data_IF_251755857058
#
_entry.id   IF_251755857058
#
_cell.length_a   1.000
_cell.length_b   1.000
_cell.length_c   1.000
_cell.angle_alpha   90.00
_cell.angle_beta   90.00
_cell.angle_gamma   90.00
#
_symmetry.space_group_name_H-M   'P 1'
#
loop_
_entity.id
_entity.type
_entity.pdbx_description
1 polymer ?
#
# COMPACT_ATOMS: atom_id res chain seq x y z
N UNK A 1 -25.68 12.20 -6.42
CA UNK A 1 -25.43 12.21 -6.20
C UNK A 1 -25.14 11.79 -6.43
N UNK A 2 -24.42 11.95 -5.87
CA UNK A 2 -23.89 11.44 -5.74
C UNK A 2 -23.65 10.90 -5.97
N UNK A 3 -23.57 10.71 -5.79
CA UNK A 3 -22.74 9.58 -5.45
C UNK A 3 -22.37 8.66 -6.61
N UNK A 4 -22.39 8.95 -7.10
CA UNK A 4 -22.24 8.33 -7.49
C UNK A 4 -20.60 8.11 -8.26
N UNK A 5 -20.34 8.89 -7.59
CA UNK A 5 -18.91 8.83 -7.75
C UNK A 5 -18.32 8.54 -6.70
N UNK A 6 -18.85 7.62 -6.36
CA UNK A 6 -18.11 6.32 -5.69
C UNK A 6 -17.45 5.56 -6.21
N UNK A 7 -17.66 5.08 -6.75
CA UNK A 7 -16.84 4.02 -7.93
C UNK A 7 -15.53 4.72 -8.62
N UNK A 8 -15.69 6.48 -8.72
CA UNK A 8 -14.83 7.05 -9.33
C UNK A 8 -13.72 7.67 -8.14
N UNK A 9 -14.20 7.41 -7.35
CA UNK A 9 -13.25 7.99 -6.10
C UNK A 9 -11.91 7.88 -6.28
N UNK A 10 -11.00 8.53 -6.11
CA UNK A 10 -9.44 8.07 -5.77
C UNK A 10 -9.01 7.33 -4.87
N UNK A 11 -8.52 6.79 -4.88
CA UNK A 11 -7.84 5.46 -3.79
C UNK A 11 -7.75 6.64 -2.68
N UNK A 12 -7.90 6.35 -1.32
CA UNK A 12 -7.70 6.87 -0.17
C UNK A 12 -7.50 5.61 0.94
N UNK A 13 -6.64 6.53 1.88
CA UNK A 13 -6.19 5.38 3.37
C UNK A 13 -5.54 4.28 2.28
N UNK A 14 -5.74 3.29 3.07
CA UNK A 14 -4.14 2.29 2.87
C UNK A 14 -4.19 1.84 1.30
N UNK A 15 -5.12 2.38 0.51
CA UNK A 15 -4.94 1.70 -0.78
C UNK A 15 -4.16 2.64 -1.67
N UNK A 16 -4.29 4.16 -1.15
CA UNK A 16 -2.99 5.13 -1.45
C UNK A 16 -1.75 5.15 -1.27
N UNK A 17 -1.93 4.57 0.58
CA UNK A 17 -0.38 4.62 1.06
C UNK A 17 0.12 3.51 0.13
N UNK A 18 -0.80 2.18 -0.34
CA UNK A 18 0.12 0.75 -0.59
C UNK A 18 0.51 1.46 -2.41
N UNK A 19 -0.38 1.90 -3.30
CA UNK A 19 -0.01 2.28 -4.60
C UNK A 19 0.79 3.59 -4.76
N UNK A 20 1.27 4.43 -3.67
CA UNK A 20 2.29 5.40 -3.87
C UNK A 20 3.46 5.06 -2.94
N UNK A 21 3.72 3.90 -2.61
CA UNK A 21 4.69 3.21 -1.70
C UNK A 21 5.04 2.39 -2.99
N UNK A 22 4.61 1.49 -3.79
CA UNK A 22 4.99 0.70 -4.51
C UNK A 22 5.28 1.28 -6.22
N UNK A 23 4.66 2.83 -6.25
CA UNK A 23 5.41 3.32 -7.08
C UNK A 23 6.34 4.18 -7.12
N UNK A 24 6.92 4.60 -5.91
CA UNK A 24 7.95 5.29 -5.23
C UNK A 24 9.08 4.07 -5.23
N UNK A 25 8.59 3.03 -4.79
CA UNK A 25 9.98 1.93 -5.10
C UNK A 25 10.37 1.64 -6.14
N UNK A 26 9.31 1.42 -7.32
CA UNK A 26 9.81 0.75 -8.64
C UNK A 26 10.69 2.02 -8.91
N UNK A 27 9.73 3.08 -8.76
CA UNK A 27 10.64 4.16 -9.47
C UNK A 27 12.61 4.28 -9.21
N UNK A 28 12.80 3.79 -8.32
CA UNK A 28 14.02 3.92 -7.69
C UNK A 28 14.64 2.64 -7.71
N UNK A 29 14.35 1.51 -8.24
CA UNK A 29 14.54 0.36 -8.73
C UNK A 29 14.76 -0.98 -7.89
N UNK A 30 13.68 -0.33 -6.90
CA UNK A 30 13.71 -1.24 -5.43
C UNK A 30 12.81 -2.91 -6.45
N UNK A 31 12.92 -3.26 -5.84
CA UNK A 31 11.85 -4.91 -5.86
C UNK A 31 10.40 -4.25 -4.47
N UNK A 32 9.59 -3.84 -5.08
CA UNK A 32 8.66 -3.31 -4.78
C UNK A 32 7.76 -4.59 -3.54
N UNK A 33 7.50 -5.97 -3.45
CA UNK A 33 7.73 -6.94 -3.05
C UNK A 33 8.15 -7.05 -1.76
N UNK A 34 9.43 -7.29 -1.92
CA UNK A 34 10.16 -7.59 -0.98
C UNK A 34 10.63 -6.30 0.19
N UNK A 35 10.44 -5.08 -0.50
CA UNK A 35 10.70 -3.87 0.61
C UNK A 35 9.49 -3.62 1.39
N UNK A 36 7.99 -4.14 0.59
CA UNK A 36 6.85 -3.70 2.06
C UNK A 36 6.94 -5.23 2.68
N UNK A 37 6.86 -6.34 2.09
CA UNK A 37 7.32 -7.30 3.12
C UNK A 37 8.57 -7.51 3.97
N UNK A 38 9.44 -6.13 4.18
CA UNK A 38 10.25 -6.46 5.25
C UNK A 38 10.07 -5.49 5.82
N UNK A 39 9.28 -4.36 5.46
CA UNK A 39 8.77 -3.60 6.53
C UNK A 39 8.02 -3.76 7.03
N UNK A 40 6.81 -4.78 6.98
CA UNK A 40 5.88 -5.25 7.38
C UNK A 40 6.36 -6.17 8.40
N UNK A 41 7.40 -7.08 7.92
CA UNK A 41 7.57 -7.96 9.34
C UNK A 41 8.87 -7.32 10.22
N UNK A 42 9.03 -6.59 10.00
CA UNK A 42 10.38 -5.25 10.99
C UNK A 42 9.47 -4.45 11.90
N UNK A 43 8.91 -3.81 10.98
CA UNK A 43 8.64 -2.45 10.93
C UNK A 43 9.68 -1.44 11.26
N UNK A 44 10.55 -1.50 10.42
CA UNK A 44 11.89 -0.83 10.31
C UNK A 44 11.26 0.15 9.03
N UNK A 45 11.13 1.66 9.15
CA UNK A 45 10.69 1.83 7.90
C UNK A 45 11.67 2.17 7.04
N UNK A 46 13.19 1.63 7.07
CA UNK A 46 14.11 2.24 6.04
C UNK A 46 13.99 1.58 5.03
N UNK A 47 13.46 0.46 5.33
CA UNK A 47 12.73 -0.40 3.86
C UNK A 47 12.04 0.16 3.06
N UNK A 48 11.49 0.82 3.39
CA UNK A 48 10.97 2.23 2.05
C UNK A 48 11.31 3.38 2.00
N UNK A 49 11.41 3.62 0.36
CA UNK A 49 12.02 4.84 0.20
C UNK A 49 11.38 6.30 0.61
N UNK A 50 12.54 7.50 0.87
CA UNK A 50 11.78 8.55 1.37
C UNK A 50 11.35 9.23 -0.40
N UNK A 51 11.38 8.60 -1.37
CA UNK A 51 10.85 9.14 -2.57
C UNK A 51 9.29 9.30 -2.80
N UNK A 52 8.84 10.40 -2.95
CA UNK A 52 7.64 10.73 -3.24
C UNK A 52 6.75 10.46 -1.80
N UNK A 53 7.58 10.62 -0.74
CA UNK A 53 6.99 10.72 1.04
C UNK A 53 6.63 9.51 1.07
N UNK A 54 7.18 7.92 0.22
CA UNK A 54 6.55 7.16 0.42
C UNK A 54 6.93 6.48 2.23
N UNK A 55 8.01 6.59 2.50
CA UNK A 55 8.26 6.35 4.36
C UNK A 55 7.27 6.92 4.76
N UNK A 56 7.19 7.82 4.97
CA UNK A 56 6.14 9.12 5.60
C UNK A 56 4.78 8.49 5.62
N UNK A 57 4.34 8.03 4.32
CA UNK A 57 3.09 7.72 4.13
C UNK A 57 2.50 6.15 4.57
N UNK A 58 3.52 5.55 4.42
CA UNK A 58 3.60 3.53 4.83
C UNK A 58 3.93 4.03 6.89
N UNK A 59 4.08 4.95 7.60
CA UNK A 59 4.02 5.01 8.66
C UNK A 59 3.08 5.64 9.31
N UNK A 60 1.84 6.31 8.57
CA UNK A 60 0.68 6.20 9.22
C UNK A 60 -0.48 5.30 9.31
N UNK A 61 -0.03 4.28 8.31
CA UNK A 61 -0.76 3.23 8.68
C UNK A 61 -0.49 2.27 9.24
N UNK A 62 -1.21 1.06 10.21
CA UNK A 62 -0.85 0.03 10.89
C UNK A 62 -0.28 -0.71 9.92
N UNK A 63 1.21 -1.38 10.33
CA UNK A 63 0.91 -2.98 9.66
C UNK A 63 0.05 -3.86 9.44
N UNK A 64 -0.53 -4.02 9.96
CA UNK A 64 -1.81 -5.24 10.08
C UNK A 64 -3.05 -4.41 9.18
N UNK A 65 -3.24 -3.30 9.16
CA UNK A 65 -3.61 -2.56 7.88
C UNK A 65 -3.51 -2.92 6.65
N UNK A 66 -2.31 -3.00 6.49
CA UNK A 66 -1.26 -3.33 4.94
C UNK A 66 -1.71 -4.79 4.78
N UNK A 67 -1.66 -5.54 5.76
CA UNK A 67 -1.72 -7.08 5.48
C UNK A 67 -3.19 -7.34 5.22
N UNK A 68 -4.34 -6.74 5.93
CA UNK A 68 -5.30 -6.91 5.63
C UNK A 68 -6.11 -6.54 4.56
N UNK A 69 -5.52 -5.72 3.79
CA UNK A 69 -5.68 -4.37 2.75
C UNK A 69 -5.64 -5.81 1.88
N UNK A 70 -3.95 -6.25 1.65
CA UNK A 70 -3.48 -6.71 0.65
C UNK A 70 -4.37 -8.33 0.43
N UNK A 71 -4.28 -8.78 1.62
CA UNK A 71 -4.91 -10.29 1.68
C UNK A 71 -6.50 -10.40 0.54
N UNK A 72 -7.65 -9.06 1.10
CA UNK A 72 -8.61 -8.63 1.05
C UNK A 72 -8.50 -8.22 -0.74
N UNK A 73 -7.71 -7.96 -1.17
CA UNK A 73 -7.85 -7.81 -2.32
C UNK A 73 -7.05 -9.39 -3.15
N UNK A 74 -6.35 -9.80 -2.55
CA UNK A 74 -6.10 -11.14 -2.92
C UNK A 74 -7.08 -11.67 -3.15
N UNK A 75 -7.77 -11.86 -2.08
CA UNK A 75 -9.37 -12.73 -2.06
C UNK A 75 -10.09 -12.45 -2.96
N UNK A 76 -10.35 -11.60 -3.53
CA UNK A 76 -11.35 -10.32 -4.05
C UNK A 76 -11.58 -11.17 -5.43
N UNK A 77 -9.73 -10.98 -5.98
CA UNK A 77 -9.78 -11.08 -7.40
C UNK A 77 -9.51 -12.37 -7.53
N UNK A 78 -9.28 -13.13 -6.93
CA UNK A 78 -9.56 -15.30 -7.02
C UNK A 78 -10.80 -14.98 -6.25
N UNK A 79 -11.86 -14.82 -6.14
CA UNK A 79 -13.53 -14.80 -6.05
C UNK A 79 -13.28 -15.61 -4.66
N UNK A 80 -13.02 -15.60 -3.84
CA UNK A 80 -13.22 -16.75 -2.78
C UNK A 80 -13.98 -15.83 -1.60
N UNK A 81 -15.11 -16.93 -1.35
CA UNK A 81 -15.78 -16.59 -0.25
C UNK A 81 -15.13 -16.17 0.90
#
# INVERSE_FOLDING_TARGET
>A
TQYFKVETEPETGVKLVLSTVYEALTEKGYNPVNQIVGYIMSGDPTYITSHKNARSLIMKVERDELVEELLTEYIRTKHWK
#
